data_IF_453482786240
#
_entry.id   IF_453482786240
#
_cell.length_a   1.000
_cell.length_b   1.000
_cell.length_c   1.000
_cell.angle_alpha   90.00
_cell.angle_beta   90.00
_cell.angle_gamma   90.00
#
_symmetry.space_group_name_H-M   'P 1'
#
loop_
_entity.id
_entity.type
_entity.pdbx_description
1 polymer ?
#
# COMPACT_ATOMS: atom_id res chain seq x y z
N UNK A 1 3.37 -15.62 -16.79
CA UNK A 1 3.61 -15.01 -15.01
C UNK A 1 4.90 -15.48 -15.19
N UNK A 2 6.35 -14.14 -14.66
CA UNK A 2 7.09 -14.83 -14.41
C UNK A 2 7.06 -15.29 -12.90
N UNK A 3 6.29 -15.24 -12.13
CA UNK A 3 6.44 -16.25 -10.68
C UNK A 3 4.91 -16.88 -11.26
N UNK A 4 5.22 -18.08 -10.67
CA UNK A 4 3.24 -18.72 -9.98
C UNK A 4 3.46 -18.44 -9.18
N UNK A 5 2.46 -17.41 -8.65
CA UNK A 5 1.74 -17.23 -7.24
C UNK A 5 0.21 -16.39 -7.86
N UNK A 6 -0.30 -16.09 -7.20
CA UNK A 6 -1.73 -15.71 -7.04
C UNK A 6 -2.33 -15.88 -5.90
N UNK A 7 -2.46 -14.34 -5.23
CA UNK A 7 -3.15 -13.88 -3.79
C UNK A 7 -4.79 -13.50 -4.25
N UNK A 8 -5.59 -14.44 -3.29
CA UNK A 8 -6.47 -13.68 -2.85
C UNK A 8 -7.38 -13.75 -1.56
N UNK A 9 -8.39 -13.30 -1.32
CA UNK A 9 -9.44 -12.94 -0.02
C UNK A 9 -10.45 -13.53 -0.37
N UNK A 10 -11.35 -13.84 1.09
CA UNK A 10 -12.66 -13.38 1.12
C UNK A 10 -12.72 -12.94 1.99
N UNK A 11 -13.63 -11.92 1.97
CA UNK A 11 -14.56 -10.47 3.16
C UNK A 11 -14.47 -11.69 4.37
N UNK A 12 -14.09 -11.63 5.32
CA UNK A 12 -14.42 -12.33 6.89
C UNK A 12 -13.52 -13.63 7.02
N UNK A 13 -12.68 -14.04 5.70
CA UNK A 13 -12.37 -15.67 5.45
C UNK A 13 -10.75 -15.27 5.12
N UNK A 14 -10.36 -14.25 5.34
CA UNK A 14 -8.58 -14.81 5.70
C UNK A 14 -8.37 -13.94 4.37
N UNK A 15 -6.55 -13.81 4.08
CA UNK A 15 -6.28 -13.56 2.86
C UNK A 15 -4.58 -14.56 2.62
N UNK A 16 -4.60 -15.09 1.21
CA UNK A 16 -4.32 -15.91 1.27
C UNK A 16 -3.00 -15.72 -0.04
N UNK A 17 -2.34 -16.67 -0.27
CA UNK A 17 -1.14 -16.91 -1.51
C UNK A 17 -1.18 -18.51 -2.06
N UNK A 18 -1.70 -18.89 -3.34
CA UNK A 18 -1.22 -20.09 -3.88
C UNK A 18 0.18 -19.93 -4.76
N UNK A 19 1.47 -20.73 -3.99
CA UNK A 19 2.96 -20.69 -4.69
C UNK A 19 3.26 -21.83 -4.72
N UNK A 20 3.41 -21.77 -6.11
CA UNK A 20 3.77 -23.25 -6.50
C UNK A 20 3.22 -24.47 -6.26
N UNK A 21 1.85 -24.65 -6.12
CA UNK A 21 1.19 -25.20 -5.70
C UNK A 21 0.62 -25.40 -4.05
N UNK A 22 1.03 -24.56 -3.75
CA UNK A 22 0.89 -24.69 -2.03
C UNK A 22 0.26 -23.68 -1.68
N UNK A 23 -0.95 -23.76 -0.43
CA UNK A 23 -1.72 -22.19 0.10
C UNK A 23 -1.01 -21.85 1.34
N UNK A 24 -0.56 -20.47 1.13
CA UNK A 24 -0.21 -19.83 2.62
C UNK A 24 -0.72 -18.96 2.94
N UNK A 25 -0.99 -18.65 4.33
CA UNK A 25 -1.70 -17.35 4.49
C UNK A 25 -1.34 -16.10 4.60
N UNK A 26 -1.60 -15.02 3.78
CA UNK A 26 -1.17 -14.01 4.17
C UNK A 26 -1.24 -13.32 5.47
N UNK A 27 0.00 -12.57 5.92
CA UNK A 27 -0.48 -11.50 7.28
C UNK A 27 0.64 -10.39 7.41
N UNK A 28 0.15 -9.06 7.74
CA UNK A 28 0.79 -8.38 7.60
C UNK A 28 2.01 -8.05 8.96
N UNK A 29 2.80 -7.53 8.54
CA UNK A 29 4.17 -7.44 9.59
C UNK A 29 3.46 -6.17 11.07
N UNK A 30 4.08 -6.51 12.05
CA UNK A 30 4.19 -5.75 13.02
C UNK A 30 4.90 -4.88 13.51
N UNK A 31 5.84 -4.56 12.61
CA UNK A 31 6.74 -3.72 12.78
C UNK A 31 6.31 -1.83 12.91
N UNK A 32 6.60 -1.43 13.77
CA UNK A 32 5.92 0.02 14.31
C UNK A 32 6.82 1.19 14.42
N UNK A 33 8.63 0.38 14.80
CA UNK A 33 9.23 1.61 15.09
C UNK A 33 9.93 2.20 13.23
N UNK A 34 10.17 3.68 14.07
CA UNK A 34 10.03 4.12 12.51
C UNK A 34 11.39 4.18 11.76
N UNK A 35 12.63 4.01 12.48
CA UNK A 35 13.76 3.71 12.15
C UNK A 35 14.00 1.90 10.95
N UNK A 36 12.88 1.26 10.83
CA UNK A 36 12.85 0.15 10.44
C UNK A 36 11.68 -0.49 9.34
N UNK A 37 10.52 0.61 9.04
CA UNK A 37 9.65 0.03 8.56
C UNK A 37 10.08 0.27 6.98
N UNK A 38 9.71 -0.75 6.41
CA UNK A 38 9.88 -0.73 4.76
C UNK A 38 8.57 -0.37 3.83
N UNK A 39 9.18 0.64 2.90
CA UNK A 39 7.83 1.13 2.40
C UNK A 39 8.06 1.34 0.43
N UNK A 40 6.89 0.75 0.85
CA UNK A 40 7.11 -0.15 -1.19
C UNK A 40 6.15 1.93 -1.93
N UNK A 41 6.58 1.65 -2.65
CA UNK A 41 6.25 2.96 -3.60
C UNK A 41 6.32 2.35 -5.03
N UNK A 42 6.14 3.29 -6.44
CA UNK A 42 5.50 2.69 -7.60
C UNK A 42 7.33 2.77 -8.28
N UNK A 43 7.44 2.11 -8.90
CA UNK A 43 8.40 1.73 -9.58
C UNK A 43 9.12 3.11 -10.58
N UNK A 44 7.56 3.30 -11.35
CA UNK A 44 7.37 3.87 -13.23
C UNK A 44 6.98 5.26 -11.88
N UNK A 45 6.31 5.83 -10.77
CA UNK A 45 5.55 6.63 -10.61
C UNK A 45 6.16 7.44 -8.98
N UNK A 46 7.62 7.38 -9.23
CA UNK A 46 7.80 8.21 -8.54
C UNK A 46 8.09 9.64 -8.61
N UNK A 47 6.86 9.83 -8.19
CA UNK A 47 6.84 11.48 -8.55
C UNK A 47 7.93 12.33 -7.73
N UNK A 48 8.33 13.49 -8.09
CA UNK A 48 9.51 14.10 -7.38
C UNK A 48 8.72 14.39 -5.76
N UNK A 49 7.08 14.35 -5.68
CA UNK A 49 6.82 15.01 -4.19
C UNK A 49 6.97 13.68 -3.45
N UNK A 50 6.68 12.74 -3.49
CA UNK A 50 6.69 11.44 -2.30
C UNK A 50 8.19 11.43 -1.92
N UNK A 51 9.21 11.35 -2.87
CA UNK A 51 10.31 11.40 -2.76
C UNK A 51 11.01 12.56 -2.18
N UNK A 52 10.45 13.55 -1.98
CA UNK A 52 10.88 14.83 -1.46
C UNK A 52 10.46 14.26 -0.28
N UNK A 53 8.95 13.95 0.18
CA UNK A 53 8.37 13.59 1.43
C UNK A 53 9.33 12.77 2.27
N UNK A 54 9.49 11.57 1.56
CA UNK A 54 10.55 10.04 2.43
C UNK A 54 11.85 10.74 2.81
N UNK A 55 12.26 11.60 1.91
CA UNK A 55 13.93 12.18 2.07
C UNK A 55 13.57 13.16 3.59
N UNK A 56 12.59 13.97 3.55
CA UNK A 56 12.20 14.85 4.18
C UNK A 56 11.92 14.49 6.16
N UNK A 57 11.65 13.20 5.68
CA UNK A 57 10.95 12.21 7.09
C UNK A 57 12.24 11.10 7.07
N UNK A 58 13.62 11.82 6.68
CA UNK A 58 14.32 10.79 7.08
C UNK A 58 14.24 9.03 6.49
N UNK A 59 13.61 8.77 5.44
CA UNK A 59 13.30 7.70 5.46
C UNK A 59 13.15 7.04 3.60
N UNK A 60 13.81 7.93 3.20
CA UNK A 60 13.86 7.52 1.57
C UNK A 60 14.96 6.43 1.06
N UNK A 61 16.05 5.97 2.06
CA UNK A 61 16.58 4.70 1.90
C UNK A 61 16.07 3.83 2.17
N UNK A 62 14.74 3.49 2.62
CA UNK A 62 13.61 2.69 2.98
C UNK A 62 12.63 2.59 2.05
N UNK A 63 12.58 2.74 1.16
CA UNK A 63 11.88 3.06 -0.30
C UNK A 63 11.99 1.80 -0.74
N UNK A 64 11.23 0.79 -1.43
CA UNK A 64 11.35 -0.46 -2.18
C UNK A 64 10.78 -0.04 -3.45
N UNK A 65 11.32 0.02 -4.50
CA UNK A 65 10.47 -0.20 -5.81
C UNK A 65 9.84 -1.33 -6.57
N UNK A 66 8.28 -1.21 -6.44
CA UNK A 66 7.96 -2.25 -6.77
C UNK A 66 7.08 -2.08 -8.10
N UNK A 67 6.58 -2.68 -8.82
CA UNK A 67 5.55 -2.78 -9.69
C UNK A 67 4.31 -2.65 -9.31
N UNK A 68 3.35 -1.69 -9.93
CA UNK A 68 1.55 -2.72 -9.75
C UNK A 68 1.41 -3.26 -8.30
N UNK A 69 0.26 -4.23 -8.53
CA UNK A 69 -0.23 -4.29 -7.10
C UNK A 69 1.37 -5.64 -6.20
N UNK A 70 1.94 -5.83 -7.07
CA UNK A 70 2.96 -6.48 -6.42
C UNK A 70 3.49 -5.70 -4.94
N UNK A 71 3.34 -4.70 -4.84
CA UNK A 71 3.71 -4.05 -3.90
C UNK A 71 2.68 -4.28 -2.53
N UNK A 72 1.34 -4.37 -3.16
CA UNK A 72 0.25 -4.12 -2.14
C UNK A 72 0.54 -5.42 -1.66
N UNK A 73 0.75 -7.41 -2.00
CA UNK A 73 0.87 -7.97 -1.94
C UNK A 73 1.75 -8.21 -1.08
N UNK A 74 3.00 -7.84 -1.52
CA UNK A 74 4.60 -7.66 -0.47
C UNK A 74 4.02 -6.59 0.79
N UNK A 75 3.09 -6.22 0.83
CA UNK A 75 2.70 -5.43 2.62
C UNK A 75 1.74 -6.90 2.83
N UNK A 76 0.32 -6.76 2.46
CA UNK A 76 0.09 -8.27 2.76
C UNK A 76 0.49 -9.51 3.49
N UNK A 77 1.85 -9.76 2.85
CA UNK A 77 2.61 -10.81 3.37
C UNK A 77 3.92 -10.70 4.71
N UNK A 78 4.04 -9.00 4.74
CA UNK A 78 4.40 -8.76 5.79
C UNK A 78 6.08 -8.58 5.31
N UNK A 79 6.38 -8.78 3.71
CA UNK A 79 7.70 -7.86 3.31
C UNK A 79 7.69 -6.29 3.11
N UNK A 80 6.59 -5.95 3.29
CA UNK A 80 6.94 -4.75 3.31
C UNK A 80 5.67 -4.09 4.29
N UNK A 81 6.06 -2.86 5.33
CA UNK A 81 5.14 -2.45 6.51
C UNK A 81 4.50 -0.67 5.93
N UNK A 82 4.54 -0.38 4.78
CA UNK A 82 3.77 0.59 4.16
C UNK A 82 3.81 0.55 2.48
N UNK A 83 2.98 1.11 1.86
CA UNK A 83 2.55 1.47 0.27
C UNK A 83 2.19 2.66 0.62
N UNK A 84 2.62 3.26 -0.38
CA UNK A 84 2.13 4.90 -0.15
C UNK A 84 2.60 5.23 -1.70
N UNK A 85 1.25 5.67 -2.40
CA UNK A 85 0.83 5.87 -4.01
C UNK A 85 -0.07 7.42 -4.09
N UNK A 86 1.27 9.01 -4.70
CA UNK A 86 0.46 9.99 -4.85
C UNK A 86 0.08 10.27 -6.77
N UNK A 87 0.09 9.14 -7.35
CA UNK A 87 0.06 9.23 -8.53
C UNK A 87 -1.27 9.81 -8.67
N UNK A 88 -1.53 10.71 -9.58
CA UNK A 88 -2.74 11.44 -9.95
C UNK A 88 -3.61 10.32 -10.96
N UNK A 89 -3.06 9.35 -11.43
CA UNK A 89 -3.76 8.59 -12.49
C UNK A 89 -4.15 7.20 -11.55
N UNK A 90 -4.05 7.51 -10.12
CA UNK A 90 -4.47 5.70 -9.80
C UNK A 90 -6.00 5.89 -9.61
N UNK A 91 -6.45 4.71 -10.53
CA UNK A 91 -7.89 4.52 -10.41
C UNK A 91 -8.24 3.11 -8.76
N UNK A 92 -9.86 3.48 -8.95
CA UNK A 92 -10.19 2.39 -8.49
C UNK A 92 -10.04 1.21 -8.46
N UNK A 93 -9.96 0.72 -9.76
CA UNK A 93 -9.80 -1.28 -10.23
C UNK A 93 -8.11 -1.09 -9.66
N UNK A 94 -6.70 0.11 -9.58
CA UNK A 94 -5.87 -0.64 -9.20
C UNK A 94 -5.71 -0.52 -7.74
N UNK A 95 -6.84 -0.36 -6.88
CA UNK A 95 -7.36 -0.60 -5.17
C UNK A 95 -8.15 -1.62 -4.79
N UNK A 96 -9.39 -2.02 -5.80
CA UNK A 96 -10.10 -2.67 -5.06
C UNK A 96 -9.65 -4.04 -4.81
N UNK A 97 -9.37 -5.01 -5.71
CA UNK A 97 -8.65 -6.37 -5.26
C UNK A 97 -7.86 -6.13 -4.35
N UNK A 98 -6.38 -5.04 -4.50
CA UNK A 98 -5.51 -5.32 -3.25
C UNK A 98 -5.97 -4.70 -1.92
N UNK A 99 -7.13 -4.17 -2.11
CA UNK A 99 -8.00 -3.73 -0.63
C UNK A 99 -7.97 -4.65 0.33
N UNK A 100 -8.91 -5.57 -0.91
CA UNK A 100 -9.48 -6.63 0.30
C UNK A 100 -8.38 -7.87 0.56
N UNK A 101 -7.40 -7.90 -0.48
CA UNK A 101 -6.79 -9.15 0.16
C UNK A 101 -5.58 -8.53 1.41
N UNK A 102 -5.08 -6.78 1.17
CA UNK A 102 -4.66 -6.14 2.55
C UNK A 102 -5.42 -5.89 3.88
N UNK A 103 -6.52 -5.91 3.44
CA UNK A 103 -7.74 -5.68 4.80
C UNK A 103 -7.65 -7.13 5.50
N UNK A 104 -7.94 -7.93 4.96
CA UNK A 104 -7.95 -9.58 5.14
C UNK A 104 -6.63 -9.79 5.47
N UNK A 105 -5.45 -9.48 5.36
CA UNK A 105 -4.29 -9.84 5.83
C UNK A 105 -3.75 -9.24 7.13
N UNK A 106 -4.84 -7.97 7.60
CA UNK A 106 -4.97 -7.27 9.00
C UNK A 106 -4.04 -5.87 8.73
N UNK A 107 -4.08 -5.44 7.35
CA UNK A 107 -3.31 -3.69 6.88
C UNK A 107 -4.64 -2.88 7.09
N UNK A 108 -4.13 -1.52 7.59
CA UNK A 108 -5.45 -0.31 7.42
C UNK A 108 -4.87 -0.01 5.92
N UNK A 109 -5.97 0.31 5.02
CA UNK A 109 -5.88 1.45 3.79
C UNK A 109 -6.67 2.23 3.83
N UNK A 110 -6.50 3.72 3.25
CA UNK A 110 -7.28 4.62 3.34
C UNK A 110 -6.54 5.57 2.19
N UNK A 111 -7.16 6.57 1.83
CA UNK A 111 -6.66 7.53 0.95
C UNK A 111 -5.78 8.43 2.29
N UNK A 112 -5.02 9.53 1.41
CA UNK A 112 -3.59 10.34 2.04
C UNK A 112 -4.49 11.27 3.21
N UNK A 113 -5.34 10.81 3.19
CA UNK A 113 -6.36 11.98 4.16
C UNK A 113 -6.80 11.30 5.32
N UNK A 114 -6.23 10.04 5.39
CA UNK A 114 -6.58 9.15 6.44
C UNK A 114 -8.09 7.94 6.25
N UNK A 115 -9.38 8.89 5.63
CA UNK A 115 -10.38 8.31 4.90
C UNK A 115 -10.41 6.70 4.14
N UNK A 116 -11.27 6.16 4.29
CA UNK A 116 -11.63 4.76 4.01
C UNK A 116 -12.20 4.95 2.28
N UNK A 117 -11.48 4.13 1.72
CA UNK A 117 -12.11 4.30 0.04
C UNK A 117 -13.49 3.98 0.35
N UNK A 118 -13.90 4.55 -1.02
CA UNK A 118 -15.36 4.16 -1.44
C UNK A 118 -15.09 3.67 -2.91
N UNK A 119 -15.80 2.89 -3.42
CA UNK A 119 -16.07 2.47 -4.93
C UNK A 119 -17.34 2.70 -5.67
N UNK A 120 -17.16 2.79 -6.70
CA UNK A 120 -18.31 2.90 -7.57
C UNK A 120 -18.87 4.12 -7.69
N UNK A 121 -17.83 5.31 -7.58
CA UNK A 121 -18.04 6.67 -7.82
C UNK A 121 -18.06 7.32 -9.12
N UNK A 122 -18.84 8.20 -9.57
CA UNK A 122 -18.45 9.16 -10.33
C UNK A 122 -17.26 9.13 -11.18
N UNK A 123 -16.45 9.74 -10.38
CA UNK A 123 -15.20 9.89 -10.35
C UNK A 123 -14.05 8.67 -9.77
N UNK A 124 -13.32 8.12 -10.80
CA UNK A 124 -12.90 6.75 -10.31
C UNK A 124 -11.38 7.19 -10.13
N UNK A 125 -10.99 8.26 -10.04
CA UNK A 125 -9.70 8.73 -9.81
C UNK A 125 -9.39 8.89 -8.21
N UNK A 126 -8.31 8.74 -7.76
CA UNK A 126 -7.84 8.60 -6.41
C UNK A 126 -6.91 10.00 -6.50
N UNK A 127 -8.14 11.18 -6.22
CA UNK A 127 -6.93 12.95 -6.05
C UNK A 127 -5.89 12.85 -4.93
N UNK A 128 -6.27 12.13 -4.02
CA UNK A 128 -5.92 12.17 -2.65
C UNK A 128 -4.71 11.16 -2.44
N UNK A 129 -4.45 10.42 -3.56
CA UNK A 129 -3.31 9.33 -3.49
C UNK A 129 -3.85 8.30 -2.44
N UNK A 130 -3.31 7.26 -2.49
CA UNK A 130 -3.34 5.88 -1.46
C UNK A 130 -2.48 5.35 -0.60
N UNK A 131 -2.70 5.74 0.89
CA UNK A 131 -2.02 4.62 2.15
C UNK A 131 -2.50 3.87 2.81
N UNK A 132 -1.08 2.75 2.57
CA UNK A 132 -1.79 1.68 2.87
C UNK A 132 -0.30 1.11 4.03
N UNK A 133 -0.84 0.06 5.16
CA UNK A 133 0.20 -0.40 6.12
C UNK A 133 -0.45 -1.19 7.18
N UNK A 134 0.99 -1.67 8.09
CA UNK A 134 0.23 -3.12 8.74
C UNK A 134 -0.12 -2.10 9.71
N UNK A 135 -1.16 -1.08 9.50
CA UNK A 135 -1.48 -1.03 10.64
C UNK A 135 -1.35 -0.10 11.74
N UNK A 136 -0.12 -0.76 12.32
CA UNK A 136 1.28 -0.29 13.34
C UNK A 136 1.33 1.15 12.99
N UNK A 137 1.79 1.47 11.80
CA UNK A 137 2.37 2.58 11.20
C UNK A 137 1.71 3.10 10.63
N UNK A 138 0.49 3.13 10.45
CA UNK A 138 -0.32 3.83 9.64
C UNK A 138 -0.63 5.20 9.90
N UNK A 139 -0.96 6.09 11.53
CA UNK A 139 -0.76 7.40 11.87
C UNK A 139 0.57 7.95 11.39
N UNK A 140 2.01 7.40 11.30
CA UNK A 140 3.37 7.93 10.55
C UNK A 140 3.53 8.26 9.34
N UNK A 141 2.90 7.16 8.26
CA UNK A 141 2.44 6.64 7.12
C UNK A 141 1.96 8.34 6.71
N UNK A 142 0.71 8.22 7.02
CA UNK A 142 -0.05 9.77 7.12
C UNK A 142 0.65 10.96 7.38
N UNK A 143 1.18 11.13 8.03
CA UNK A 143 1.99 12.17 8.72
C UNK A 143 3.26 12.60 7.50
N UNK A 144 3.79 11.49 7.19
CA UNK A 144 4.92 11.62 5.84
C UNK A 144 4.41 12.24 4.39
N UNK A 145 3.00 11.76 4.05
CA UNK A 145 1.91 11.62 3.22
C UNK A 145 1.61 13.29 3.11
N UNK A 146 1.31 13.87 4.15
CA UNK A 146 0.63 14.94 4.62
C UNK A 146 0.97 15.97 3.46
N UNK A 147 2.31 16.69 4.13
CA UNK A 147 3.22 17.88 3.06
C UNK A 147 2.93 17.59 1.45
N UNK A 148 2.83 16.44 1.17
CA UNK A 148 3.08 16.23 -0.50
C UNK A 148 1.87 16.18 -1.13
N UNK A 149 0.64 15.86 -0.29
CA UNK A 149 -0.76 15.83 -0.60
C UNK A 149 -0.79 17.04 -1.78
N UNK A 150 -1.71 16.58 -3.07
CA UNK A 150 -2.39 17.95 -3.76
C UNK A 150 -3.01 18.62 -2.99
N UNK A 151 -2.74 20.41 -2.85
CA UNK A 151 -4.24 20.98 -2.45
C UNK A 151 -5.55 20.62 -3.11
N UNK A 152 -6.70 20.86 -1.94
CA UNK A 152 -7.91 20.21 -2.47
C UNK A 152 -8.38 21.06 -3.56
#
# INVERSE_FOLDING_TARGET
>A
PTVDSLAWAVSGGGAFEDRGGETHPLRASTLSAPGQIRIGVSRLNLDDGLGKCLAAAGMADRAVRLGASVKHIALARGDLDAVLNLSPSEQEWDTCAPEVIMREAGCTVTNGDGVPFKYNQPDLFRPRGSAASNGHCHKLVLRVMAPCLPVP
#
